data_IF_417531963312
#
_entry.id   IF_417531963312
#
_cell.length_a   1.000
_cell.length_b   1.000
_cell.length_c   1.000
_cell.angle_alpha   90.00
_cell.angle_beta   90.00
_cell.angle_gamma   90.00
#
_symmetry.space_group_name_H-M   'P 1'
#
loop_
_entity.id
_entity.type
_entity.pdbx_description
1 polymer ?
#
# COMPACT_ATOMS: atom_id res chain seq x y z
N UNK A 1 16.92 11.00 -0.47
CA UNK A 1 16.76 12.78 -0.51
C UNK A 1 16.98 13.28 0.61
N UNK A 2 17.25 14.25 1.04
CA UNK A 2 17.52 14.90 2.54
C UNK A 2 15.48 15.57 2.59
N UNK A 3 15.00 15.88 1.57
CA UNK A 3 13.35 16.03 1.47
C UNK A 3 12.74 15.22 2.20
N UNK A 4 13.24 13.60 2.01
CA UNK A 4 12.63 12.69 1.99
C UNK A 4 12.78 12.02 3.61
N UNK A 5 14.09 12.30 4.26
CA UNK A 5 14.52 11.84 5.45
C UNK A 5 14.53 12.11 6.26
N UNK A 6 15.07 14.20 6.24
CA UNK A 6 15.42 15.24 7.30
C UNK A 6 13.73 14.87 8.32
N UNK A 7 13.07 14.83 8.04
CA UNK A 7 11.42 14.96 8.99
C UNK A 7 11.94 13.73 9.74
N UNK A 8 11.82 12.59 8.90
CA UNK A 8 11.98 11.19 10.17
C UNK A 8 12.94 11.38 10.74
N UNK A 9 14.61 11.37 10.43
CA UNK A 9 15.82 11.56 11.27
C UNK A 9 15.93 13.14 12.62
N UNK A 10 14.62 13.88 12.51
CA UNK A 10 14.20 14.93 13.74
C UNK A 10 13.19 14.45 14.87
N UNK A 11 12.97 12.74 14.40
CA UNK A 11 11.57 11.65 15.44
C UNK A 11 12.38 11.66 16.34
N UNK A 12 11.79 11.66 17.84
CA UNK A 12 12.16 11.31 19.10
C UNK A 12 13.27 9.99 18.84
N UNK A 13 14.05 9.87 19.01
CA UNK A 13 15.02 8.59 19.20
C UNK A 13 15.56 7.74 17.90
N UNK A 14 15.22 8.66 16.72
CA UNK A 14 15.86 8.12 15.26
C UNK A 14 16.93 7.97 15.25
N UNK A 15 17.99 8.74 16.01
CA UNK A 15 19.89 8.41 16.22
C UNK A 15 19.30 7.10 16.79
N UNK A 16 19.23 6.17 17.15
CA UNK A 16 18.91 5.14 17.92
C UNK A 16 18.15 3.54 17.45
N UNK A 17 17.14 4.26 16.95
CA UNK A 17 16.38 2.96 16.65
C UNK A 17 15.73 3.46 15.40
N UNK A 18 15.97 4.05 14.59
CA UNK A 18 15.80 4.22 12.90
C UNK A 18 17.07 4.48 12.46
N UNK A 19 16.79 3.31 11.30
CA UNK A 19 17.59 2.80 9.65
C UNK A 19 16.85 2.92 8.63
N UNK A 20 17.49 3.72 8.05
CA UNK A 20 16.87 4.30 6.53
C UNK A 20 17.73 3.18 5.54
N UNK A 21 16.76 2.97 4.40
CA UNK A 21 17.74 2.15 3.74
C UNK A 21 16.76 2.78 2.57
N UNK A 22 18.08 2.66 1.17
CA UNK A 22 16.82 3.13 -0.04
C UNK A 22 16.50 1.79 -0.89
N UNK A 23 15.71 1.80 -0.76
CA UNK A 23 14.66 0.59 -1.52
C UNK A 23 13.58 1.12 -2.73
N UNK A 24 13.58 0.12 -3.39
CA UNK A 24 12.46 0.18 -4.67
C UNK A 24 11.69 -0.82 -4.76
N UNK A 25 10.43 -0.67 -4.74
CA UNK A 25 9.61 -2.19 -4.88
C UNK A 25 9.82 -3.37 -5.73
N UNK A 26 10.21 -2.70 -7.07
CA UNK A 26 10.73 -3.17 -7.96
C UNK A 26 11.94 -4.20 -8.24
N UNK A 27 12.67 -3.70 -7.16
CA UNK A 27 14.37 -3.96 -6.89
C UNK A 27 14.01 -5.01 -5.80
N UNK A 28 14.21 -6.23 -5.44
CA UNK A 28 14.00 -7.23 -4.60
C UNK A 28 15.03 -7.20 -3.28
N UNK A 29 16.75 -7.16 -4.50
CA UNK A 29 17.88 -6.94 -3.65
C UNK A 29 17.78 -5.73 -2.11
N UNK A 30 17.50 -4.45 -2.73
CA UNK A 30 16.87 -3.74 -2.43
C UNK A 30 15.91 -4.20 -0.89
N UNK A 31 14.96 -4.64 -1.00
CA UNK A 31 13.76 -4.99 -0.43
C UNK A 31 14.78 -6.08 0.92
N UNK A 32 15.41 -6.50 0.52
CA UNK A 32 16.19 -8.10 0.94
C UNK A 32 16.64 -7.01 2.44
N UNK A 33 17.84 -6.60 1.58
CA UNK A 33 18.96 -5.74 2.95
C UNK A 33 17.74 -5.03 3.76
N UNK A 34 16.92 -4.56 3.34
CA UNK A 34 16.06 -3.86 4.95
C UNK A 34 15.14 -4.79 5.93
N UNK A 35 14.38 -5.96 5.62
CA UNK A 35 13.60 -6.75 6.05
C UNK A 35 14.25 -8.01 6.81
N UNK A 36 16.22 -7.92 6.52
CA UNK A 36 17.09 -9.36 7.22
C UNK A 36 16.40 -8.95 8.37
N UNK A 37 16.45 -9.91 9.13
CA UNK A 37 16.55 -9.65 11.11
C UNK A 37 15.32 -8.99 11.01
N UNK A 38 14.23 -8.64 10.95
CA UNK A 38 12.94 -8.25 11.29
C UNK A 38 12.09 -9.63 11.85
N UNK A 39 11.52 -8.94 13.01
CA UNK A 39 10.48 -9.97 13.28
C UNK A 39 9.36 -10.23 13.01
N UNK A 40 8.62 -8.70 11.91
CA UNK A 40 7.60 -8.24 11.59
C UNK A 40 7.85 -7.29 10.73
N UNK A 41 7.02 -7.26 9.65
CA UNK A 41 6.86 -6.28 8.28
C UNK A 41 5.47 -5.80 8.15
N UNK A 42 5.84 -4.13 8.24
CA UNK A 42 4.63 -3.14 7.91
C UNK A 42 4.64 -2.70 6.38
N UNK A 43 3.86 -3.33 5.23
CA UNK A 43 3.61 -3.10 3.77
C UNK A 43 2.88 -1.79 3.71
N UNK A 44 3.79 -0.26 4.16
CA UNK A 44 2.87 0.74 3.64
C UNK A 44 3.21 1.02 2.13
N UNK A 45 3.98 0.56 1.33
CA UNK A 45 4.61 1.45 0.39
C UNK A 45 3.60 0.89 -0.98
N UNK A 46 3.34 1.94 -1.70
CA UNK A 46 2.56 1.99 -2.68
C UNK A 46 2.05 2.82 -3.13
N UNK A 47 2.04 3.15 -4.91
CA UNK A 47 1.69 4.30 -5.37
C UNK A 47 0.78 4.87 -5.34
N UNK A 48 0.15 6.36 -5.08
CA UNK A 48 -1.02 6.60 -4.62
C UNK A 48 -1.23 8.22 -5.37
N UNK A 49 -1.43 7.83 -7.12
CA UNK A 49 -1.56 9.21 -8.08
C UNK A 49 -3.14 9.43 -8.04
N UNK A 50 -3.17 11.06 -7.29
CA UNK A 50 -4.37 11.49 -7.31
C UNK A 50 -4.91 12.23 -9.09
N UNK A 51 -3.55 12.34 -9.81
CA UNK A 51 -3.93 13.07 -10.77
C UNK A 51 -4.09 11.92 -11.84
N UNK A 52 -4.53 12.56 -13.34
CA UNK A 52 -4.54 11.55 -14.67
C UNK A 52 -3.31 10.42 -15.12
N UNK A 53 -3.62 9.29 -14.57
CA UNK A 53 -2.72 7.63 -14.99
C UNK A 53 -2.44 7.42 -16.11
N UNK A 54 -1.67 8.08 -17.06
CA UNK A 54 -1.18 8.12 -18.42
C UNK A 54 -0.76 6.26 -18.74
N UNK A 55 0.19 6.24 -17.58
CA UNK A 55 0.49 4.73 -17.87
C UNK A 55 0.14 3.42 -17.18
N UNK A 56 -1.36 2.75 -16.76
CA UNK A 56 -1.59 2.77 -15.21
C UNK A 56 -1.35 1.15 -14.86
N UNK A 57 -0.28 0.54 -15.74
CA UNK A 57 -0.05 -0.67 -15.59
C UNK A 57 1.76 -0.33 -14.74
N UNK A 58 2.71 0.41 -15.43
CA UNK A 58 3.63 0.80 -14.87
C UNK A 58 3.91 1.75 -13.87
N UNK A 59 3.09 2.58 -13.61
CA UNK A 59 2.78 3.59 -12.81
C UNK A 59 2.18 3.15 -11.49
N UNK A 60 1.19 2.35 -11.78
CA UNK A 60 0.10 1.89 -10.53
C UNK A 60 0.25 0.06 -10.31
N UNK A 61 -0.49 -0.27 -10.85
CA UNK A 61 -0.16 -1.72 -11.18
C UNK A 61 0.94 -2.95 -10.67
N UNK A 62 1.97 -2.61 -11.47
CA UNK A 62 3.41 -3.29 -11.64
C UNK A 62 3.25 -3.11 -10.08
N UNK A 63 4.08 -1.67 -9.42
CA UNK A 63 5.02 -1.46 -8.40
C UNK A 63 3.82 -1.95 -7.44
N UNK A 64 2.54 -1.87 -7.43
CA UNK A 64 1.49 -2.36 -6.02
C UNK A 64 1.53 -3.63 -6.14
N UNK A 65 0.98 -4.59 -7.26
CA UNK A 65 1.30 -6.00 -7.68
C UNK A 65 2.59 -6.72 -7.19
N UNK A 66 3.44 -6.12 -8.11
CA UNK A 66 4.89 -6.79 -8.20
C UNK A 66 5.61 -6.19 -6.61
N UNK A 67 5.64 -5.42 -6.52
CA UNK A 67 6.03 -4.96 -5.30
C UNK A 67 5.56 -5.28 -4.21
N UNK A 68 4.54 -6.03 -3.65
CA UNK A 68 3.35 -6.71 -2.69
C UNK A 68 4.24 -8.10 -2.47
N UNK A 69 4.52 -8.89 -3.87
CA UNK A 69 4.67 -9.92 -3.67
C UNK A 69 6.69 -10.15 -3.59
N UNK A 70 7.09 -9.12 -3.91
CA UNK A 70 8.51 -8.95 -3.82
C UNK A 70 8.98 -8.90 -2.11
N UNK A 71 8.00 -7.76 -1.68
CA UNK A 71 8.19 -7.75 -0.46
C UNK A 71 7.49 -9.46 0.92
N UNK A 72 6.54 -9.56 0.42
CA UNK A 72 6.33 -10.99 0.93
C UNK A 72 7.14 -11.95 0.97
N UNK A 73 7.79 -12.35 -0.12
CA UNK A 73 8.72 -12.90 -0.47
C UNK A 73 9.99 -13.04 0.23
N UNK A 74 10.93 -11.48 0.57
CA UNK A 74 11.11 -11.26 0.99
C UNK A 74 11.42 -11.56 2.80
N UNK A 75 10.30 -11.24 3.01
CA UNK A 75 9.74 -11.48 4.36
C UNK A 75 9.52 -12.70 4.54
N UNK A 76 9.09 -13.92 3.82
CA UNK A 76 9.12 -15.02 4.27
C UNK A 76 10.67 -15.63 4.47
N UNK A 77 11.03 -15.51 3.14
CA UNK A 77 12.66 -15.83 2.74
C UNK A 77 13.59 -15.62 4.39
N UNK A 78 13.36 -14.42 4.88
CA UNK A 78 14.31 -13.90 5.77
C UNK A 78 13.37 -14.63 7.31
N UNK A 79 12.17 -15.59 7.28
CA UNK A 79 11.96 -15.86 8.12
C UNK A 79 10.40 -14.91 9.57
N UNK A 80 10.09 -13.61 8.76
CA UNK A 80 9.78 -12.82 9.30
C UNK A 80 8.13 -13.57 9.79
N UNK A 81 7.67 -13.34 10.68
CA UNK A 81 6.74 -14.26 11.76
C UNK A 81 5.17 -13.87 11.20
N UNK A 82 5.19 -12.33 10.91
CA UNK A 82 3.85 -11.56 10.63
C UNK A 82 4.22 -10.56 9.76
N UNK A 83 3.73 -10.42 8.18
CA UNK A 83 3.38 -8.94 7.79
C UNK A 83 2.27 -8.53 7.68
N UNK A 84 1.83 -7.11 7.87
CA UNK A 84 0.67 -5.97 8.13
C UNK A 84 0.86 -5.61 6.80
N UNK A 85 0.12 -5.70 5.63
CA UNK A 85 -0.18 -5.53 4.48
C UNK A 85 -1.40 -3.99 4.95
N UNK A 86 -0.79 -2.65 4.51
CA UNK A 86 -1.70 -1.53 4.19
C UNK A 86 -2.51 -1.37 2.84
N UNK A 87 -3.44 -2.50 2.96
CA UNK A 87 -4.69 -2.03 1.69
C UNK A 87 -5.35 -1.13 1.79
N UNK A 88 -6.52 -0.53 1.32
CA UNK A 88 -7.74 0.41 1.38
C UNK A 88 -8.87 0.08 1.38
N UNK A 89 -9.73 0.71 1.63
CA UNK A 89 -11.20 0.96 1.51
C UNK A 89 -11.71 0.66 -0.28
N UNK A 90 -10.26 1.02 -0.92
CA UNK A 90 -10.12 1.20 -2.17
C UNK A 90 -10.31 -0.25 -3.11
N UNK A 91 -9.89 -1.45 -1.90
CA UNK A 91 -10.18 -2.73 -2.25
C UNK A 91 -11.31 -3.00 -1.55
N UNK A 92 -12.56 -2.30 -1.15
CA UNK A 92 -13.71 -3.12 -1.01
C UNK A 92 -14.74 -2.07 -1.93
N UNK A 93 -14.09 -1.28 -2.42
CA UNK A 93 -15.47 -0.24 -2.83
C UNK A 93 -14.70 0.49 -4.18
N UNK A 94 -14.69 0.92 -5.26
CA UNK A 94 -16.25 0.82 -6.07
C UNK A 94 -16.56 -0.88 -6.06
N UNK A 95 -18.50 -0.83 -6.04
CA UNK A 95 -19.01 -1.62 -6.50
C UNK A 95 -20.32 -1.56 -6.55
N UNK A 96 -20.37 -1.12 -7.69
CA UNK A 96 -22.01 -0.13 -8.24
C UNK A 96 -23.17 -1.42 -8.07
N UNK A 97 -23.26 -2.35 -7.89
CA UNK A 97 -24.39 -3.11 -8.26
C UNK A 97 -24.40 -3.81 -6.82
N UNK A 98 -23.96 -2.73 -5.63
CA UNK A 98 -24.42 -3.29 -4.10
C UNK A 98 -25.13 -2.55 -3.33
N UNK A 99 -26.37 -2.91 -2.91
CA UNK A 99 -27.58 -2.79 -2.48
C UNK A 99 -27.24 -1.43 -1.36
N UNK A 100 -27.91 -0.58 -1.71
CA UNK A 100 -27.57 0.97 -0.91
C UNK A 100 -28.03 0.44 0.85
N UNK A 101 -28.37 -0.07 1.02
CA UNK A 101 -29.37 -0.97 2.51
C UNK A 101 -28.56 -1.93 3.06
N UNK A 102 -27.31 -2.56 2.08
CA UNK A 102 -26.39 -3.31 3.14
C UNK A 102 -24.93 -2.88 3.54
N UNK A 103 -24.87 -2.79 5.07
CA UNK A 103 -23.07 -2.26 5.37
C UNK A 103 -22.91 -3.10 4.31
N UNK A 104 -21.47 -2.64 4.58
CA UNK A 104 -20.10 -3.09 3.86
C UNK A 104 -19.48 -4.05 4.92
N UNK A 105 -18.71 -5.03 4.66
CA UNK A 105 -17.92 -5.40 6.04
C UNK A 105 -16.78 -5.45 5.09
N UNK A 106 -15.58 -6.43 5.62
CA UNK A 106 -14.25 -7.00 5.75
C UNK A 106 -14.20 -8.21 4.21
N UNK A 107 -15.77 -8.81 4.07
CA UNK A 107 -16.02 -9.60 3.00
C UNK A 107 -16.31 -9.52 1.93
N UNK A 108 -16.39 -7.26 1.86
CA UNK A 108 -16.84 -6.80 0.52
C UNK A 108 -15.75 -6.23 -0.34
N UNK A 109 -15.61 -6.84 -1.69
CA UNK A 109 -15.34 -6.58 -2.74
C UNK A 109 -14.79 -5.58 -3.71
N UNK A 110 -14.15 -4.39 -4.11
CA UNK A 110 -14.32 -4.08 -5.66
C UNK A 110 -14.81 -4.64 -6.58
N UNK A 111 -15.30 -4.06 -7.21
CA UNK A 111 -16.05 -4.48 -8.79
C UNK A 111 -14.24 -4.42 -9.83
N UNK A 112 -13.87 -5.36 -9.96
CA UNK A 112 -12.33 -5.62 -10.85
C UNK A 112 -12.88 -4.72 -11.92
N UNK A 113 -13.59 -5.54 -12.57
CA UNK A 113 -14.12 -4.95 -13.74
C UNK A 113 -14.65 -3.77 -14.10
N UNK A 114 -15.12 -3.42 -13.14
CA UNK A 114 -16.03 -1.77 -13.44
C UNK A 114 -15.01 -1.07 -13.29
N UNK A 115 -13.42 -1.47 -12.38
CA UNK A 115 -13.02 -0.53 -12.93
C UNK A 115 -11.31 -0.32 -13.65
N UNK A 116 -11.44 -1.67 -14.11
CA UNK A 116 -10.84 -1.61 -15.33
C UNK A 116 -11.84 -1.11 -16.92
N UNK A 117 -12.95 -0.61 -17.01
CA UNK A 117 -13.40 -0.52 -17.99
C UNK A 117 -14.13 0.92 -17.66
N UNK A 118 -13.81 1.87 -16.05
CA UNK A 118 -14.04 3.03 -16.35
C UNK A 118 -12.61 3.92 -15.53
N UNK A 119 -11.39 3.35 -15.72
CA UNK A 119 -10.29 3.46 -15.63
C UNK A 119 -10.15 3.94 -14.39
N UNK A 120 -10.85 3.53 -13.40
CA UNK A 120 -10.44 3.11 -12.04
C UNK A 120 -9.39 2.77 -11.13
N UNK A 121 -8.13 3.35 -11.57
CA UNK A 121 -6.78 2.17 -11.86
C UNK A 121 -6.39 2.42 -9.98
N UNK A 122 -6.23 3.27 -9.46
CA UNK A 122 -5.92 2.96 -7.60
C UNK A 122 -6.62 1.66 -7.22
N UNK A 123 -8.25 2.13 -7.44
CA UNK A 123 -8.92 0.93 -6.26
C UNK A 123 -8.55 -0.63 -7.14
N UNK A 124 -8.05 -0.69 -8.47
CA UNK A 124 -8.01 -1.95 -9.00
C UNK A 124 -6.38 -2.48 -8.79
N UNK A 125 -5.65 -1.26 -8.69
CA UNK A 125 -4.36 -1.73 -8.08
C UNK A 125 -4.74 -1.94 -6.65
N UNK A 126 -5.35 -1.52 -5.57
CA UNK A 126 -4.98 -2.03 -4.22
C UNK A 126 -5.82 -3.20 -4.30
N UNK A 127 -6.93 -3.64 -4.51
CA UNK A 127 -7.52 -4.88 -4.93
C UNK A 127 -6.42 -5.45 -5.40
N UNK A 128 -6.06 -5.31 -6.76
CA UNK A 128 -4.91 -6.86 -6.86
C UNK A 128 -4.06 -7.20 -5.97
N UNK A 129 -3.25 -6.11 -5.87
CA UNK A 129 -2.46 -5.87 -4.71
C UNK A 129 -2.65 -7.04 -3.54
N UNK A 130 -4.00 -7.03 -3.09
CA UNK A 130 -4.05 -7.39 -2.00
C UNK A 130 -4.91 -8.99 -1.74
N UNK A 131 -5.40 -9.32 -3.09
CA UNK A 131 -5.43 -10.75 -3.21
C UNK A 131 -4.17 -11.36 -3.78
N UNK A 132 -3.49 -10.78 -4.75
CA UNK A 132 -1.81 -11.35 -4.30
C UNK A 132 -0.97 -11.60 -3.19
N UNK A 133 -1.55 -10.61 -2.34
CA UNK A 133 -0.94 -10.80 -0.90
C UNK A 133 -1.77 -12.26 -0.33
N UNK A 134 -3.29 -12.19 -0.46
CA UNK A 134 -3.93 -13.19 -0.06
C UNK A 134 -3.73 -14.65 -0.58
N UNK A 135 -3.06 -14.88 -1.96
CA UNK A 135 -2.72 -15.80 -2.82
C UNK A 135 -1.38 -16.39 -2.55
N UNK A 136 -0.25 -15.29 -2.04
CA UNK A 136 0.81 -15.50 -1.65
C UNK A 136 0.92 -16.30 0.08
N UNK A 137 -0.27 -15.79 0.88
CA UNK A 137 0.10 -15.98 2.10
C UNK A 137 -0.63 -17.55 2.18
N UNK A 138 -1.73 -17.67 1.46
CA UNK A 138 -2.66 -18.82 1.12
C UNK A 138 -1.11 -20.02 0.70
N UNK A 139 -0.66 -19.69 -0.39
CA UNK A 139 0.57 -20.69 -1.12
C UNK A 139 1.71 -20.67 -0.12
N UNK A 140 2.45 -19.88 0.09
CA UNK A 140 3.78 -19.93 1.14
C UNK A 140 3.50 -19.72 2.70
N UNK A 141 2.12 -19.80 3.37
CA UNK A 141 1.81 -20.27 4.39
C UNK A 141 2.67 -19.19 4.92
N UNK A 142 2.75 -18.00 4.84
CA UNK A 142 3.29 -16.70 5.58
C UNK A 142 1.85 -16.30 6.26
N UNK A 143 1.97 -15.62 7.39
CA UNK A 143 1.04 -14.76 8.33
C UNK A 143 0.80 -13.52 7.54
N UNK A 144 -0.31 -13.05 7.03
CA UNK A 144 -0.77 -12.27 6.83
C UNK A 144 -1.58 -11.45 7.08
N UNK A 145 -1.43 -9.96 7.62
CA UNK A 145 -3.04 -9.61 8.01
C UNK A 145 -3.17 -7.97 7.12
N UNK A 146 -4.07 -7.34 6.63
CA UNK A 146 -4.43 -6.46 5.94
C UNK A 146 -5.27 -5.69 6.49
N UNK A 147 -4.88 -3.92 6.39
CA UNK A 147 -6.06 -3.16 7.14
C UNK A 147 -6.11 -2.58 5.93
N UNK A 148 -7.78 -2.16 5.89
CA UNK A 148 -8.24 -1.36 4.94
C UNK A 148 -8.69 0.20 5.40
N UNK A 149 -7.83 1.14 5.47
CA UNK A 149 -8.16 2.52 5.94
C UNK A 149 -8.90 3.09 4.84
N UNK A 150 -9.90 4.10 5.01
CA UNK A 150 -11.05 5.17 4.58
C UNK A 150 -9.55 6.23 4.28
N UNK A 151 -10.61 7.42 4.18
CA UNK A 151 -9.52 8.83 4.01
C UNK A 151 -8.83 9.03 5.01
N UNK A 152 -7.71 9.13 5.14
CA UNK A 152 -6.73 9.40 6.19
C UNK A 152 -6.64 11.18 5.93
N UNK A 153 -7.03 11.36 7.22
CA UNK A 153 -6.73 13.00 7.43
C UNK A 153 -5.77 13.24 8.98
N UNK A 154 -5.31 14.25 9.43
CA UNK A 154 -4.63 14.52 10.44
C UNK A 154 -3.47 14.85 9.94
N UNK A 155 -2.85 15.44 11.50
CA UNK A 155 -1.38 16.05 11.28
C UNK A 155 -0.53 15.24 10.15
N UNK A 156 0.23 16.07 9.44
CA UNK A 156 1.20 15.47 8.70
C UNK A 156 2.80 15.75 8.86
N UNK A 157 3.83 14.57 9.34
CA UNK A 157 4.68 14.13 9.24
C UNK A 157 5.96 14.77 8.43
N UNK A 158 5.34 14.10 6.68
CA UNK A 158 6.11 14.49 5.64
C UNK A 158 6.29 16.15 5.11
N UNK A 159 6.53 16.97 4.99
CA UNK A 159 6.58 18.33 4.43
C UNK A 159 5.83 18.38 3.24
N UNK A 160 4.60 17.03 3.03
CA UNK A 160 3.76 17.17 1.70
C UNK A 160 2.68 16.90 2.15
N UNK A 161 1.94 16.95 1.75
CA UNK A 161 0.40 16.41 1.94
C UNK A 161 0.45 15.31 1.34
N UNK A 162 -0.35 14.55 1.89
CA UNK A 162 -0.48 12.98 1.21
C UNK A 162 -1.90 13.32 0.15
N UNK A 163 -2.27 12.40 -0.78
CA UNK A 163 -3.01 12.33 -1.09
C UNK A 163 -4.87 12.67 -0.70
N UNK A 164 -5.03 12.16 0.31
CA UNK A 164 -6.47 11.84 0.83
C UNK A 164 -6.75 13.70 1.27
N UNK A 165 -5.83 14.25 1.69
CA UNK A 165 -5.59 15.79 1.97
C UNK A 165 -5.15 16.52 0.61
N UNK A 166 -4.80 16.04 -0.20
CA UNK A 166 -4.63 16.84 -1.57
C UNK A 166 -5.99 16.77 -2.21
N UNK A 167 -7.04 15.96 -2.33
CA UNK A 167 -7.92 16.23 -2.53
C UNK A 167 -9.22 16.62 -2.37
N UNK A 168 -8.82 16.46 -0.61
CA UNK A 168 -9.93 17.88 0.20
C UNK A 168 -9.47 19.26 -0.25
N UNK A 169 -8.04 19.58 -0.07
CA UNK A 169 -7.81 20.80 -0.63
C UNK A 169 -8.01 21.28 -2.04
N UNK A 170 -8.27 20.14 -3.32
CA UNK A 170 -8.55 21.07 -4.33
C UNK A 170 -10.09 20.52 -4.21
N UNK A 171 -11.31 20.63 -2.96
CA UNK A 171 -12.03 20.65 -3.10
C UNK A 171 -12.84 21.96 -2.51
N UNK A 172 -11.65 22.61 -1.74
CA UNK A 172 -11.82 23.90 -1.09
C UNK A 172 -11.51 24.88 -2.17
N UNK A 173 -11.06 24.91 -3.47
CA UNK A 173 -10.34 25.95 -4.22
C UNK A 173 -11.58 25.73 -5.36
#
# INVERSE_FOLDING_TARGET
>A
DESETKHLLALEGAETRLRLFQIDLLDYDSIVSAVNGCAGVFHLASPCIVDEVKEPERQLLDPAIKGTVNVLTAAKEAGVSRVVLTSSISAIIPSPNWPGDVVKDENCWTDVDYCKQNGVWYSLSKTLAEKAAWDFAKEKGLDVVAVNPGTEMGPVTPPRLNASMLMLLRLLQ
#
